data_IF_271570297575
#
_entry.id   IF_271570297575
#
_cell.length_a   1.000
_cell.length_b   1.000
_cell.length_c   1.000
_cell.angle_alpha   90.00
_cell.angle_beta   90.00
_cell.angle_gamma   90.00
#
_symmetry.space_group_name_H-M   'P 1'
#
loop_
_entity.id
_entity.type
_entity.pdbx_description
1 polymer ?
#
# COMPACT_ATOMS: atom_id res chain seq x y z
N UNK A 1 8.85 7.80 -3.66
CA UNK A 1 8.21 6.65 -4.50
C UNK A 1 9.23 6.45 -5.88
N UNK A 2 9.22 7.39 -6.63
CA UNK A 2 10.03 7.41 -8.00
C UNK A 2 11.38 6.74 -7.43
N UNK A 3 12.28 7.31 -6.56
CA UNK A 3 13.50 7.07 -6.03
C UNK A 3 13.56 5.61 -5.32
N UNK A 4 12.56 5.27 -4.46
CA UNK A 4 12.29 3.67 -4.47
C UNK A 4 12.05 2.74 -5.44
N UNK A 5 11.42 2.72 -6.39
CA UNK A 5 11.24 1.96 -7.62
C UNK A 5 12.48 2.03 -8.64
N UNK A 6 12.91 2.99 -8.34
CA UNK A 6 14.77 3.16 -9.30
C UNK A 6 15.71 2.39 -8.35
N UNK A 7 15.71 2.54 -6.86
CA UNK A 7 16.62 2.13 -6.12
C UNK A 7 16.42 0.42 -5.92
N UNK A 8 14.96 -0.08 -6.18
CA UNK A 8 14.55 -1.58 -5.84
C UNK A 8 14.96 -2.16 -7.50
N UNK A 9 15.06 -1.37 -8.66
CA UNK A 9 15.59 -1.79 -10.08
C UNK A 9 16.82 -2.08 -10.09
N UNK A 10 17.54 -1.21 -9.64
CA UNK A 10 18.72 -1.09 -9.55
C UNK A 10 19.20 -2.00 -8.91
N UNK A 11 19.22 -2.77 -7.69
CA UNK A 11 19.26 -3.85 -6.95
C UNK A 11 18.35 -5.20 -7.32
N UNK A 12 18.18 -5.33 -8.36
CA UNK A 12 17.09 -6.34 -8.55
C UNK A 12 15.86 -6.72 -7.81
N UNK A 13 16.02 -6.08 -6.39
CA UNK A 13 14.47 -6.20 -5.39
C UNK A 13 13.07 -6.57 -6.23
N UNK A 14 12.61 -7.31 -5.78
CA UNK A 14 11.32 -7.63 -6.72
C UNK A 14 10.36 -6.16 -6.55
N UNK A 15 9.36 -5.95 -7.20
CA UNK A 15 8.45 -4.58 -7.39
C UNK A 15 7.03 -5.33 -7.08
N UNK A 16 6.41 -5.27 -6.19
CA UNK A 16 4.72 -5.90 -6.74
C UNK A 16 3.77 -4.62 -6.58
N UNK A 17 3.42 -4.29 -7.18
CA UNK A 17 2.36 -2.75 -7.32
C UNK A 17 0.98 -3.12 -7.10
N UNK A 18 -0.11 -2.66 -6.04
CA UNK A 18 -1.34 -3.35 -5.61
C UNK A 18 -2.06 -2.33 -6.48
N UNK A 19 -3.07 -2.81 -7.11
CA UNK A 19 -4.20 -2.14 -8.29
C UNK A 19 -5.66 -2.27 -6.93
N UNK A 20 -6.31 -1.06 -6.89
CA UNK A 20 -7.77 -1.55 -6.18
C UNK A 20 -8.77 -0.99 -7.25
N UNK A 21 -9.64 -2.30 -7.40
CA UNK A 21 -10.80 -1.74 -8.23
C UNK A 21 -11.72 -2.46 -7.23
N UNK A 22 -12.47 -1.34 -7.45
CA UNK A 22 -14.23 -1.21 -6.38
C UNK A 22 -15.28 -1.98 -7.52
N UNK A 23 -16.11 -2.60 -6.82
CA UNK A 23 -17.48 -3.15 -7.39
C UNK A 23 -18.38 -2.04 -8.55
N UNK A 24 -18.75 -2.61 -9.48
CA UNK A 24 -19.52 -1.10 -10.78
C UNK A 24 -20.58 -0.59 -9.90
N UNK A 25 -20.58 -0.66 -8.84
CA UNK A 25 -22.17 0.33 -8.27
C UNK A 25 -21.20 1.29 -7.30
N UNK A 26 -19.85 1.50 -7.21
CA UNK A 26 -19.40 2.34 -6.34
C UNK A 26 -18.96 3.94 -7.02
N UNK A 27 -18.48 4.81 -6.80
CA UNK A 27 -18.15 6.24 -7.17
C UNK A 27 -16.19 5.78 -7.99
N UNK A 28 -15.46 5.36 -7.87
CA UNK A 28 -14.46 5.69 -7.65
C UNK A 28 -13.56 4.09 -7.63
N UNK A 29 -12.57 4.24 -8.33
CA UNK A 29 -11.64 2.74 -8.60
C UNK A 29 -12.58 2.04 -9.18
N UNK A 30 -13.23 2.36 -10.27
CA UNK A 30 -14.41 1.28 -11.14
C UNK A 30 -12.90 0.44 -12.12
N UNK A 31 -13.83 -0.50 -12.70
CA UNK A 31 -13.03 -1.62 -13.52
C UNK A 31 -12.58 -0.19 -15.20
N UNK A 32 -11.67 -0.26 -15.57
CA UNK A 32 -11.83 -0.21 -16.78
C UNK A 32 -11.39 1.97 -16.80
N UNK A 33 -12.08 2.80 -15.45
CA UNK A 33 -11.66 3.80 -15.41
C UNK A 33 -10.30 4.18 -14.96
N UNK A 34 -10.56 5.57 -15.94
CA UNK A 34 -8.84 6.18 -15.87
C UNK A 34 -8.51 6.54 -14.06
N UNK A 35 -9.88 6.42 -13.46
CA UNK A 35 -9.24 6.43 -11.67
C UNK A 35 -8.87 5.82 -11.26
N UNK A 36 -8.87 3.87 -11.78
CA UNK A 36 -8.00 3.03 -11.35
C UNK A 36 -6.90 2.47 -11.66
N UNK A 37 -6.41 3.86 -13.06
CA UNK A 37 -5.45 2.87 -13.46
C UNK A 37 -4.47 3.26 -12.67
N UNK A 38 -2.91 2.70 -12.75
CA UNK A 38 -1.80 3.01 -11.38
C UNK A 38 -1.17 4.64 -12.45
N UNK A 39 -1.01 5.18 -11.44
CA UNK A 39 -0.23 6.83 -12.07
C UNK A 39 1.06 6.51 -12.93
N UNK A 40 0.82 7.50 -14.13
CA UNK A 40 1.85 7.44 -15.43
C UNK A 40 2.79 7.61 -14.69
N UNK A 41 3.20 8.55 -13.46
CA UNK A 41 4.29 8.74 -12.75
C UNK A 41 4.83 7.62 -12.41
N UNK A 42 4.42 6.18 -11.92
CA UNK A 42 5.01 5.38 -11.58
C UNK A 42 4.59 4.21 -12.46
N UNK A 43 4.37 3.95 -13.35
CA UNK A 43 3.70 3.17 -14.37
C UNK A 43 4.49 1.77 -14.29
N UNK A 44 3.75 0.53 -13.83
CA UNK A 44 4.79 -0.61 -14.25
C UNK A 44 5.08 -1.15 -14.96
N UNK A 45 6.31 -1.88 -15.67
CA UNK A 45 6.71 -2.16 -16.34
C UNK A 45 6.26 -3.69 -17.04
N UNK A 46 6.49 -3.91 -18.15
CA UNK A 46 5.90 -5.29 -18.39
C UNK A 46 6.30 -6.40 -17.03
N UNK A 47 7.35 -6.42 -17.10
CA UNK A 47 8.22 -7.23 -15.92
C UNK A 47 8.10 -7.37 -14.31
N UNK A 48 7.04 -6.46 -14.14
CA UNK A 48 6.78 -5.89 -12.59
C UNK A 48 5.33 -6.79 -12.27
N UNK A 49 5.29 -7.35 -11.43
CA UNK A 49 3.98 -7.88 -10.76
C UNK A 49 2.95 -6.83 -10.49
N UNK A 50 1.52 -6.74 -10.73
CA UNK A 50 0.63 -6.04 -10.60
C UNK A 50 -0.34 -6.97 -10.04
N UNK A 51 -0.55 -7.05 -8.56
CA UNK A 51 -2.05 -7.71 -7.96
C UNK A 51 -3.07 -6.83 -7.71
N UNK A 52 -4.24 -7.19 -8.21
CA UNK A 52 -5.54 -6.34 -8.13
C UNK A 52 -6.13 -6.94 -7.06
N UNK A 53 -7.00 -5.91 -6.12
CA UNK A 53 -7.65 -5.97 -4.85
C UNK A 53 -8.75 -5.74 -4.82
N UNK A 54 -9.34 -6.43 -4.06
CA UNK A 54 -11.01 -5.47 -4.39
C UNK A 54 -11.40 -5.35 -2.28
N UNK A 55 -10.27 -5.36 -1.35
CA UNK A 55 -10.59 -5.31 0.15
C UNK A 55 -9.46 -4.31 0.23
N UNK A 56 -9.56 -3.49 1.54
CA UNK A 56 -8.14 -2.66 2.28
C UNK A 56 -7.17 -3.59 2.16
N UNK A 57 -6.99 -4.56 2.89
CA UNK A 57 -6.36 -5.64 3.17
C UNK A 57 -5.80 -5.95 1.90
N UNK A 58 -4.80 -5.87 1.13
CA UNK A 58 -3.97 -6.44 -0.09
C UNK A 58 -3.71 -7.91 0.03
N UNK A 59 -3.79 -8.59 1.24
CA UNK A 59 -3.71 -9.84 1.34
C UNK A 59 -4.73 -10.94 0.74
N UNK A 60 -5.54 -10.07 1.89
CA UNK A 60 -7.44 -10.56 0.99
C UNK A 60 -8.25 -10.82 -0.17
N UNK A 61 -8.15 -12.31 -0.25
CA UNK A 61 -8.89 -12.71 -1.82
C UNK A 61 -7.67 -12.23 -3.12
N UNK A 62 -6.24 -12.60 -2.48
CA UNK A 62 -5.28 -12.08 -3.47
C UNK A 62 -4.27 -12.97 -3.73
N UNK A 63 -3.26 -13.00 -4.74
CA UNK A 63 -2.38 -14.02 -4.59
C UNK A 63 -1.05 -13.61 -4.15
N UNK A 64 -1.17 -12.29 -2.87
CA UNK A 64 0.12 -11.50 -2.86
C UNK A 64 0.65 -12.11 -1.86
N UNK A 65 0.04 -12.84 -0.89
CA UNK A 65 0.94 -14.10 0.38
C UNK A 65 1.67 -15.06 -0.83
N UNK A 66 1.40 -15.91 -1.16
CA UNK A 66 1.67 -16.97 -2.05
C UNK A 66 2.60 -16.51 -2.80
N UNK A 67 2.85 -15.49 -3.96
CA UNK A 67 3.92 -14.61 -4.81
C UNK A 67 4.60 -14.40 -3.58
N UNK A 68 5.01 -13.29 -2.55
CA UNK A 68 5.69 -13.11 -1.92
C UNK A 68 6.79 -14.23 -1.36
N UNK A 69 5.88 -15.31 -0.49
CA UNK A 69 6.65 -16.62 -0.31
C UNK A 69 7.47 -17.73 -1.86
N UNK A 70 6.89 -17.24 -2.80
CA UNK A 70 8.18 -17.94 -3.93
C UNK A 70 9.18 -16.71 -4.16
N UNK A 71 9.37 -15.97 -3.71
CA UNK A 71 10.88 -14.82 -3.74
C UNK A 71 11.02 -15.09 -2.30
N UNK A 72 10.50 -16.21 -1.57
CA UNK A 72 11.45 -15.76 -0.23
C UNK A 72 11.85 -14.92 0.74
N UNK A 73 11.11 -14.18 0.39
CA UNK A 73 11.30 -12.27 1.34
C UNK A 73 10.45 -12.81 2.55
N UNK A 74 11.72 -12.15 3.83
CA UNK A 74 10.81 -11.54 5.57
C UNK A 74 10.45 -10.34 5.05
N UNK A 75 11.25 -9.29 4.44
CA UNK A 75 10.70 -8.33 4.60
C UNK A 75 10.55 -7.04 3.11
N UNK A 76 8.99 -6.31 3.79
CA UNK A 76 8.79 -5.79 2.51
C UNK A 76 8.52 -4.16 3.02
N UNK A 77 9.11 -3.83 1.66
CA UNK A 77 9.14 -1.94 1.85
C UNK A 77 7.93 -1.84 1.81
N UNK A 78 7.18 -0.82 1.82
CA UNK A 78 5.86 -0.49 1.59
C UNK A 78 5.42 0.99 1.55
N UNK A 79 4.67 1.63 0.43
CA UNK A 79 4.62 3.21 0.29
C UNK A 79 3.09 2.94 -0.07
N UNK A 80 3.08 3.94 -0.18
CA UNK A 80 1.17 4.29 -1.00
C UNK A 80 0.01 4.83 -0.15
N UNK A 81 -0.97 4.40 -0.88
CA UNK A 81 -2.33 5.62 -0.36
C UNK A 81 -3.33 4.26 -0.15
N UNK A 82 -4.72 4.45 0.82
CA UNK A 82 -4.01 5.84 1.79
C UNK A 82 -3.43 5.09 3.57
N UNK A 83 -2.92 5.85 4.13
CA UNK A 83 -1.82 5.47 5.20
C UNK A 83 -2.94 5.35 5.94
N UNK A 84 -4.33 5.76 6.21
CA UNK A 84 -5.33 5.16 7.40
C UNK A 84 -6.22 4.25 6.92
N UNK A 85 -6.12 3.45 5.71
CA UNK A 85 -6.66 2.48 5.34
C UNK A 85 -5.91 1.31 4.50
N UNK A 86 -5.59 1.72 3.19
CA UNK A 86 -5.41 0.36 2.38
C UNK A 86 -3.56 0.12 3.46
N UNK A 87 -3.18 1.00 3.25
CA UNK A 87 -1.90 0.98 3.79
C UNK A 87 -1.89 0.42 5.21
N UNK A 88 -2.40 1.01 6.42
CA UNK A 88 -2.54 0.71 7.83
C UNK A 88 -2.91 -0.89 7.55
N UNK A 89 -4.06 -1.46 7.21
CA UNK A 89 -4.62 -2.57 7.14
C UNK A 89 -3.75 -4.06 6.70
N UNK A 90 -3.01 -3.63 5.61
CA UNK A 90 -2.12 -4.25 5.23
C UNK A 90 -0.61 -4.36 6.00
N UNK A 91 -0.23 -3.36 6.07
CA UNK A 91 0.80 -3.61 7.13
C UNK A 91 0.73 -4.26 8.32
N UNK A 92 -0.40 -3.78 9.13
CA UNK A 92 -1.05 -4.97 9.43
C UNK A 92 -0.77 -6.40 9.71
N UNK A 93 -1.72 -6.74 8.40
CA UNK A 93 -2.12 -8.07 8.42
C UNK A 93 -0.65 -8.70 7.75
N UNK A 94 0.39 -7.93 7.44
CA UNK A 94 1.50 -8.17 6.85
C UNK A 94 2.24 -9.45 8.38
N UNK A 95 2.41 -8.54 9.65
CA UNK A 95 2.77 -9.29 10.61
C UNK A 95 2.29 -10.52 11.04
N UNK A 96 0.78 -10.45 10.55
CA UNK A 96 0.17 -11.93 10.87
C UNK A 96 1.19 -12.66 10.21
N UNK A 97 1.41 -12.71 8.93
CA UNK A 97 1.99 -13.34 8.31
C UNK A 97 3.68 -13.76 8.03
N UNK A 98 4.31 -12.78 9.69
CA UNK A 98 5.41 -13.33 10.12
C UNK A 98 6.27 -12.37 9.19
N UNK A 99 5.67 -10.79 8.53
CA UNK A 99 7.22 -10.45 7.42
C UNK A 99 7.07 -9.13 8.79
N UNK A 100 8.26 -8.93 8.49
CA UNK A 100 9.00 -7.38 9.08
C UNK A 100 8.81 -6.35 8.11
N UNK A 101 8.06 -5.08 8.21
CA UNK A 101 8.02 -4.27 7.32
C UNK A 101 8.90 -3.24 7.84
N UNK A 102 9.13 -1.89 7.19
CA UNK A 102 9.53 -1.18 6.23
C UNK A 102 8.68 0.07 5.69
N UNK A 103 8.11 0.74 6.29
CA UNK A 103 6.87 1.64 6.10
C UNK A 103 7.48 3.18 5.87
N UNK A 104 7.80 3.71 4.04
CA UNK A 104 8.58 4.63 3.76
C UNK A 104 7.30 5.75 3.75
N UNK A 105 7.38 6.42 5.34
CA UNK A 105 6.36 7.77 5.40
C UNK A 105 6.52 8.47 4.69
N UNK A 106 7.66 9.44 3.49
CA UNK A 106 7.18 10.14 2.98
C UNK A 106 6.84 9.73 1.52
N UNK A 107 6.35 8.76 1.40
CA UNK A 107 6.05 7.99 0.64
C UNK A 107 4.58 7.16 0.51
N UNK A 108 3.68 8.00 1.56
CA UNK A 108 2.99 8.04 1.70
C UNK A 108 1.71 8.69 1.44
N UNK A 109 0.30 9.11 1.96
CA UNK A 109 -0.60 9.65 1.72
C UNK A 109 -1.36 9.42 2.34
N UNK A 110 -2.65 10.19 2.82
CA UNK A 110 -3.73 10.04 3.85
C UNK A 110 -4.72 11.67 2.77
N UNK A 111 -5.59 11.49 3.54
CA UNK A 111 -7.12 12.75 3.43
C UNK A 111 -7.74 13.40 5.05
N UNK A 112 -7.83 14.39 5.23
CA UNK A 112 -8.82 14.83 6.41
C UNK A 112 -10.19 13.75 5.98
N UNK A 113 -10.26 13.62 7.37
CA UNK A 113 -11.45 12.09 7.71
C UNK A 113 -12.26 13.26 8.71
N UNK A 114 -13.62 12.82 9.01
CA UNK A 114 -14.97 13.45 9.43
C UNK A 114 -15.31 12.26 10.05
N UNK A 115 -15.50 12.87 11.37
CA UNK A 115 -16.40 11.77 11.94
C UNK A 115 -16.91 12.94 13.21
N UNK A 116 -18.28 12.50 13.59
CA UNK A 116 -19.90 13.57 14.36
C UNK A 116 -19.54 14.92 13.48
N UNK A 117 -19.72 15.18 12.70
CA UNK A 117 -19.25 16.58 11.99
C UNK A 117 -17.95 17.20 12.65
N UNK A 118 -17.08 16.99 13.26
CA UNK A 118 -15.35 17.16 13.24
C UNK A 118 -14.54 16.70 12.48
N UNK A 119 -13.94 17.72 11.89
CA UNK A 119 -12.77 17.34 10.64
C UNK A 119 -11.37 17.22 11.47
N UNK A 120 -10.71 16.14 11.20
CA UNK A 120 -9.47 15.59 11.67
C UNK A 120 -8.67 16.20 10.33
N UNK A 121 -7.59 17.05 10.95
CA UNK A 121 -6.73 17.26 9.50
C UNK A 121 -5.35 15.87 9.13
N UNK A 122 -5.58 15.85 8.09
CA UNK A 122 -4.78 14.90 7.17
C UNK A 122 -3.38 14.77 8.22
N UNK A 123 -2.59 15.70 7.99
CA UNK A 123 -1.35 15.95 9.23
C UNK A 123 -1.68 15.50 10.10
N UNK A 124 -2.69 15.44 11.05
CA UNK A 124 -2.88 14.46 12.01
C UNK A 124 -2.99 12.96 11.77
N UNK A 125 -4.07 12.82 10.88
CA UNK A 125 -4.76 11.34 10.43
C UNK A 125 -3.27 10.86 10.39
N UNK A 126 -2.32 11.30 9.34
CA UNK A 126 -1.11 10.69 8.97
C UNK A 126 -0.02 10.52 10.47
N UNK A 127 0.11 10.95 11.22
CA UNK A 127 0.91 11.21 12.20
C UNK A 127 0.45 10.39 12.90
N UNK A 128 -0.78 10.03 13.23
CA UNK A 128 -1.40 9.09 14.01
C UNK A 128 -1.61 7.55 13.89
N UNK A 129 -1.96 7.39 12.58
CA UNK A 129 -1.41 6.31 12.01
C UNK A 129 -0.28 5.85 12.33
N UNK A 130 0.63 6.69 11.51
CA UNK A 130 2.36 6.01 11.04
C UNK A 130 2.88 6.36 12.66
N UNK A 131 2.39 6.36 13.86
CA UNK A 131 2.48 6.46 14.98
C UNK A 131 2.21 5.35 16.01
N UNK A 132 0.87 4.91 15.34
CA UNK A 132 0.25 3.55 15.42
C UNK A 132 0.60 2.03 15.09
N UNK A 133 1.58 2.51 13.65
CA UNK A 133 2.54 1.29 13.41
C UNK A 133 3.53 1.27 13.59
N UNK A 134 4.03 2.04 14.05
CA UNK A 134 5.94 2.19 14.44
C UNK A 134 5.84 1.15 15.96
N UNK A 135 7.40 0.30 15.37
CA UNK A 135 7.85 -0.45 16.31
C UNK A 135 6.88 -1.69 16.00
N UNK A 136 5.44 -1.84 16.51
CA UNK A 136 4.94 -3.48 16.74
C UNK A 136 4.78 -3.68 15.05
N UNK A 137 4.00 -2.74 14.08
CA UNK A 137 4.01 -3.28 12.90
C UNK A 137 4.69 -3.02 11.94
N UNK A 138 5.58 -1.72 11.95
CA UNK A 138 6.46 -1.73 11.09
C UNK A 138 7.67 -0.87 11.79
N UNK A 139 8.80 -0.41 10.78
CA UNK A 139 9.62 0.35 11.13
C UNK A 139 9.24 1.52 10.38
N UNK A 140 9.15 3.10 10.57
CA UNK A 140 8.69 4.19 9.65
C UNK A 140 10.28 4.12 9.49
N UNK A 141 10.61 4.75 8.52
CA UNK A 141 11.70 5.10 7.28
C UNK A 141 11.19 6.56 6.15
#
# INVERSE_FOLDING_TARGET
MLSLISESRKNSRPIVYIQHINPPDDYFFLEGSKGAEISERIKPKPEDKVIVKHYPNSFLETDLHEYLKSLSVDTLVVCGMMTHMCVDTTVRAAMDYGYKVKLVADACATMDLTINGETIPAELVQKTFLASLEGVFATII
#
